data_IF_079514069347
#
_entry.id   IF_079514069347
#
_cell.length_a   1.000
_cell.length_b   1.000
_cell.length_c   1.000
_cell.angle_alpha   90.00
_cell.angle_beta   90.00
_cell.angle_gamma   90.00
#
_symmetry.space_group_name_H-M   'P 1'
#
loop_
_entity.id
_entity.type
_entity.pdbx_description
1 polymer ?
#
# COMPACT_ATOMS: atom_id res chain seq x y z
N UNK A 1 -74.19 -35.56 8.98
CA UNK A 1 -73.16 -34.79 9.72
C UNK A 1 -71.75 -34.76 9.34
N UNK A 2 -71.77 -33.40 8.29
CA UNK A 2 -69.96 -33.57 7.42
C UNK A 2 -69.67 -32.55 8.20
N UNK A 3 -68.43 -32.94 9.00
CA UNK A 3 -67.18 -31.95 9.27
C UNK A 3 -66.98 -31.21 7.90
N UNK A 4 -66.98 -29.89 7.54
CA UNK A 4 -65.30 -29.28 6.65
C UNK A 4 -64.63 -29.09 7.52
N UNK A 5 -63.50 -29.49 7.72
CA UNK A 5 -62.16 -28.80 7.89
C UNK A 5 -61.46 -27.77 6.84
N UNK A 6 -61.95 -26.44 7.28
CA UNK A 6 -60.36 -25.64 6.56
C UNK A 6 -59.09 -25.98 7.00
N UNK A 7 -58.43 -26.41 5.88
CA UNK A 7 -56.80 -26.33 6.32
C UNK A 7 -56.19 -25.12 5.45
N UNK A 8 -56.45 -24.18 6.25
CA UNK A 8 -55.37 -22.80 5.69
C UNK A 8 -53.70 -23.51 5.55
N UNK A 9 -53.51 -23.10 4.09
CA UNK A 9 -52.56 -23.00 3.54
C UNK A 9 -50.80 -21.98 3.88
N UNK A 10 -50.38 -22.26 4.76
CA UNK A 10 -49.67 -20.83 4.95
C UNK A 10 -48.05 -21.35 4.02
N UNK A 11 -48.43 -20.22 3.03
CA UNK A 11 -46.83 -20.63 2.24
C UNK A 11 -45.56 -19.66 2.96
N UNK A 12 -44.36 -20.43 3.59
CA UNK A 12 -43.16 -19.75 4.14
C UNK A 12 -42.50 -19.37 3.39
N UNK A 13 -42.56 -18.37 2.54
CA UNK A 13 -41.36 -17.65 2.15
C UNK A 13 -40.15 -17.78 2.05
N UNK A 14 -38.61 -18.59 1.95
CA UNK A 14 -37.89 -18.45 2.54
C UNK A 14 -36.93 -17.94 1.60
N UNK A 15 -36.56 -16.66 2.10
CA UNK A 15 -35.63 -16.36 0.84
C UNK A 15 -34.06 -16.65 1.62
N UNK A 16 -33.56 -17.07 0.69
CA UNK A 16 -32.11 -17.62 0.55
C UNK A 16 -31.35 -15.97 0.20
N UNK A 17 -30.83 -15.59 1.11
CA UNK A 17 -29.98 -14.77 0.69
C UNK A 17 -28.41 -15.24 0.39
N UNK A 18 -28.14 -15.72 -0.73
CA UNK A 18 -26.87 -15.64 -1.33
C UNK A 18 -25.89 -14.81 -1.24
N UNK A 19 -25.12 -14.84 0.11
CA UNK A 19 -24.47 -14.10 0.02
C UNK A 19 -23.28 -14.33 -0.91
N UNK A 20 -23.19 -13.90 -2.27
CA UNK A 20 -21.90 -13.59 -3.09
C UNK A 20 -20.76 -13.50 -2.49
N UNK A 21 -19.11 -14.37 -2.63
CA UNK A 21 -18.24 -13.84 -2.19
C UNK A 21 -17.89 -13.05 -3.25
N UNK A 22 -18.13 -11.51 -2.73
CA UNK A 22 -17.07 -10.47 -4.03
C UNK A 22 -16.03 -10.74 -3.67
N UNK A 23 -15.56 -11.22 -4.82
CA UNK A 23 -13.82 -11.47 -5.18
C UNK A 23 -13.92 -10.22 -4.97
N UNK A 24 -12.89 -9.83 -3.94
CA UNK A 24 -12.25 -8.40 -4.84
C UNK A 24 -11.70 -7.82 -5.66
N UNK A 25 -11.77 -6.58 -6.25
CA UNK A 25 -11.63 -6.21 -7.92
C UNK A 25 -10.32 -6.11 -7.86
N UNK A 26 -9.24 -6.78 -8.64
CA UNK A 26 -8.05 -5.68 -8.84
C UNK A 26 -8.15 -4.75 -10.01
N UNK A 27 -7.89 -3.39 -9.14
CA UNK A 27 -7.57 -2.54 -9.60
C UNK A 27 -6.38 -1.86 -10.22
N UNK A 28 -6.13 -1.80 -11.46
CA UNK A 28 -4.60 -1.05 -11.75
C UNK A 28 -4.53 0.13 -11.90
N UNK A 29 -3.23 0.63 -11.49
CA UNK A 29 -2.71 2.17 -11.78
C UNK A 29 -2.79 1.86 -13.30
N UNK A 30 -3.00 2.83 -14.03
CA UNK A 30 -2.80 3.05 -15.73
C UNK A 30 -2.02 4.47 -15.92
N UNK A 31 -1.27 5.27 -15.15
CA UNK A 31 -1.03 6.52 -15.23
C UNK A 31 -0.41 6.48 -14.06
N UNK A 32 1.05 7.35 -13.95
CA UNK A 32 2.06 7.77 -13.22
C UNK A 32 1.27 8.94 -12.47
N UNK A 33 1.31 8.96 -11.15
CA UNK A 33 1.46 10.62 -10.50
C UNK A 33 2.63 11.50 -11.15
N UNK A 34 1.26 13.16 -11.75
CA UNK A 34 2.42 14.22 -11.85
C UNK A 34 2.52 14.54 -10.19
N UNK A 35 4.12 15.63 -10.86
CA UNK A 35 4.15 16.12 -9.77
C UNK A 35 2.95 16.98 -8.63
N UNK A 36 2.75 17.06 -7.32
CA UNK A 36 1.79 17.51 -6.44
C UNK A 36 0.56 16.63 -6.62
N UNK A 37 0.85 15.59 -7.58
CA UNK A 37 -0.90 14.80 -7.80
C UNK A 37 -0.56 13.52 -6.67
N UNK A 38 -1.65 12.71 -6.51
CA UNK A 38 -1.72 11.52 -5.51
C UNK A 38 -3.05 11.00 -6.10
N UNK A 39 -2.37 9.40 -6.63
CA UNK A 39 -3.71 8.42 -6.81
C UNK A 39 -3.64 7.40 -5.07
N UNK A 40 -2.88 8.00 -4.20
CA UNK A 40 -2.90 7.26 -3.12
C UNK A 40 -4.17 7.17 -2.40
N UNK A 41 -4.61 8.05 -2.15
CA UNK A 41 -6.51 8.57 -1.93
C UNK A 41 -7.63 9.19 -2.72
N UNK A 42 -7.05 9.48 -3.85
CA UNK A 42 -7.78 9.72 -4.82
C UNK A 42 -8.39 8.93 -6.17
N UNK A 43 -9.34 9.17 -6.75
CA UNK A 43 -9.29 7.85 -8.34
C UNK A 43 -8.47 8.55 -9.78
N UNK A 44 -7.52 9.16 -9.39
CA UNK A 44 -6.70 10.43 -10.31
C UNK A 44 -6.51 9.67 -11.44
N UNK A 45 -5.87 8.07 -10.49
CA UNK A 45 -4.85 7.22 -12.31
C UNK A 45 -5.42 5.63 -11.87
N UNK A 46 -6.16 5.29 -11.49
CA UNK A 46 -6.89 3.88 -11.18
C UNK A 46 -7.77 3.77 -11.94
N UNK A 47 -7.60 2.42 -12.43
CA UNK A 47 -8.43 2.57 -13.81
C UNK A 47 -10.16 2.25 -13.98
N UNK A 48 -10.66 2.53 -12.65
CA UNK A 48 -11.80 2.64 -12.43
C UNK A 48 -12.62 4.35 -12.61
N UNK A 49 -11.22 5.20 -12.10
CA UNK A 49 -11.30 5.93 -11.76
C UNK A 49 -11.91 6.98 -10.43
N UNK A 50 -11.94 5.52 -9.51
CA UNK A 50 -12.14 6.33 -7.66
C UNK A 50 -11.37 5.96 -6.86
N UNK A 51 -11.13 6.75 -6.54
CA UNK A 51 -10.49 6.85 -4.85
C UNK A 51 -10.54 5.09 -4.36
N UNK A 52 -9.14 4.53 -3.75
CA UNK A 52 -8.90 3.15 -3.09
C UNK A 52 -10.33 3.40 -2.10
N UNK A 53 -10.16 2.13 -2.48
CA UNK A 53 -11.73 1.84 -1.46
C UNK A 53 -11.78 0.04 -0.47
N UNK A 54 -12.67 -0.02 0.09
CA UNK A 54 -12.31 -1.35 0.93
C UNK A 54 -13.41 -2.03 -0.32
N UNK A 55 -13.16 -3.57 -0.29
CA UNK A 55 -13.40 -4.92 -1.13
C UNK A 55 -12.73 -4.90 -2.55
N UNK A 56 -11.52 -3.93 -2.85
CA UNK A 56 -10.57 -3.69 -3.78
C UNK A 56 -9.22 -4.23 -3.24
N UNK A 57 -8.21 -4.98 -4.68
CA UNK A 57 -6.97 -4.85 -4.21
C UNK A 57 -6.54 -4.22 -5.52
N UNK A 58 -5.57 -3.43 -5.24
CA UNK A 58 -4.97 -2.13 -5.77
C UNK A 58 -3.25 -2.34 -6.59
N UNK A 59 -3.02 -2.50 -7.35
CA UNK A 59 -1.74 -3.14 -8.11
C UNK A 59 -1.42 -1.50 -8.74
N UNK A 60 0.35 -1.43 -8.56
CA UNK A 60 1.16 -0.37 -9.37
C UNK A 60 1.01 -0.53 -10.39
N UNK A 61 1.41 -1.75 -11.12
CA UNK A 61 1.98 -2.25 -12.58
C UNK A 61 3.06 -1.63 -12.55
N UNK A 62 3.76 -1.04 -14.01
CA UNK A 62 4.89 0.14 -13.71
C UNK A 62 4.89 1.62 -13.75
N UNK A 63 4.12 2.01 -13.01
CA UNK A 63 3.12 3.29 -12.57
C UNK A 63 3.82 3.81 -10.76
N UNK A 64 4.20 5.00 -11.47
CA UNK A 64 4.02 5.44 -9.91
C UNK A 64 2.96 5.95 -9.06
N UNK A 65 2.71 5.47 -7.77
CA UNK A 65 1.71 6.36 -7.15
C UNK A 65 2.92 7.68 -6.10
N UNK A 66 1.81 7.98 -5.67
CA UNK A 66 2.61 9.33 -4.86
C UNK A 66 1.56 9.51 -3.48
N UNK A 67 1.80 9.42 -2.25
CA UNK A 67 0.90 9.83 -1.11
C UNK A 67 0.87 11.44 -1.34
N UNK A 68 -0.40 11.92 -0.47
CA UNK A 68 -0.53 13.61 -0.35
C UNK A 68 1.11 14.08 -0.05
N UNK A 69 0.96 15.29 -0.71
CA UNK A 69 1.72 16.46 -0.47
C UNK A 69 1.67 17.19 0.46
N UNK A 70 1.28 17.37 1.62
CA UNK A 70 1.47 17.69 3.08
C UNK A 70 1.30 16.76 4.11
N UNK A 71 1.01 17.97 5.31
CA UNK A 71 1.66 17.13 6.75
C UNK A 71 0.60 16.29 7.13
N UNK A 72 -0.23 15.73 6.74
CA UNK A 72 -1.38 15.12 6.97
C UNK A 72 -1.23 13.61 7.24
N UNK A 73 -1.78 13.12 7.89
CA UNK A 73 -1.72 11.63 8.11
C UNK A 73 -2.94 10.98 7.62
N UNK A 74 -2.50 9.81 6.35
CA UNK A 74 -3.41 9.20 5.31
C UNK A 74 -3.49 7.80 5.52
N UNK A 75 -4.44 6.51 5.38
CA UNK A 75 -4.56 5.51 5.31
C UNK A 75 -5.73 5.34 4.24
N UNK A 76 -4.30 4.21 3.17
CA UNK A 76 -4.90 3.88 2.13
C UNK A 76 -6.40 2.84 2.13
N UNK A 77 -7.07 3.16 0.97
CA UNK A 77 -8.41 2.80 1.08
C UNK A 77 -8.68 1.57 1.31
N UNK A 78 -8.25 0.59 -0.09
CA UNK A 78 -7.98 -0.36 -0.59
C UNK A 78 -7.86 -1.46 0.51
N UNK A 79 -8.02 -2.78 0.34
CA UNK A 79 -8.20 -3.90 1.06
C UNK A 79 -6.62 -4.28 0.62
N UNK A 80 -5.80 -4.02 -0.03
CA UNK A 80 -4.20 -4.14 -0.48
C UNK A 80 -3.65 -3.03 -1.37
N UNK A 81 -2.70 -2.72 -1.25
CA UNK A 81 -1.52 -2.16 -2.60
C UNK A 81 -0.62 -3.07 -2.75
N UNK A 82 -0.38 -3.62 -4.37
CA UNK A 82 0.84 -4.66 -4.21
C UNK A 82 1.67 -3.81 -5.20
N UNK A 83 2.98 -3.26 -4.97
CA UNK A 83 4.02 -2.61 -5.19
C UNK A 83 4.54 -3.70 -6.23
N UNK A 84 4.44 -3.53 -7.94
CA UNK A 84 5.10 -4.58 -8.09
C UNK A 84 5.53 -3.96 -9.82
N UNK A 85 6.19 -2.75 -9.64
CA UNK A 85 6.99 -1.63 -10.45
C UNK A 85 8.73 -2.17 -10.89
N UNK A 86 8.69 -2.79 -11.82
CA UNK A 86 10.22 -3.05 -12.45
C UNK A 86 10.71 -2.12 -13.77
N UNK A 87 9.83 -1.10 -13.96
CA UNK A 87 10.74 -0.46 -15.03
C UNK A 87 11.47 0.96 -14.46
N UNK A 88 12.11 0.86 -13.85
CA UNK A 88 13.79 1.46 -13.33
C UNK A 88 13.44 2.01 -11.86
N UNK A 89 13.80 3.73 -11.86
CA UNK A 89 14.56 4.23 -10.49
C UNK A 89 13.31 5.23 -10.09
N UNK A 90 12.64 4.90 -8.61
CA UNK A 90 12.00 6.11 -7.98
C UNK A 90 10.44 5.74 -8.57
N UNK A 91 10.30 3.88 -9.37
CA UNK A 91 9.01 4.09 -9.55
C UNK A 91 8.39 2.84 -8.45
N UNK A 92 6.82 3.18 -8.21
CA UNK A 92 6.49 2.14 -7.25
C UNK A 92 5.54 3.29 -6.29
N UNK A 93 5.88 3.26 -4.47
CA UNK A 93 4.91 3.76 -3.84
C UNK A 93 6.63 4.84 -3.62
N UNK A 94 5.96 6.43 -3.63
CA UNK A 94 7.17 7.26 -3.45
C UNK A 94 6.46 8.48 -2.58
N UNK A 95 6.98 8.95 -1.16
CA UNK A 95 6.50 9.35 -0.24
C UNK A 95 6.47 11.31 -0.83
N UNK A 96 5.60 11.62 -0.50
CA UNK A 96 5.69 13.19 -0.69
C UNK A 96 5.39 14.05 0.10
N UNK A 97 4.61 13.71 1.60
CA UNK A 97 4.22 14.21 2.73
C UNK A 97 5.37 15.38 3.06
N UNK A 98 4.66 15.83 3.96
CA UNK A 98 5.82 17.13 4.51
C UNK A 98 5.75 17.35 6.04
N UNK A 99 6.63 17.70 6.91
CA UNK A 99 6.81 17.58 8.69
C UNK A 99 7.25 16.10 8.66
N UNK A 100 7.05 15.71 10.14
CA UNK A 100 7.82 14.77 10.82
C UNK A 100 6.68 13.79 11.74
N UNK A 101 5.46 14.64 11.32
CA UNK A 101 3.82 13.98 12.51
C UNK A 101 3.25 13.05 11.72
N UNK A 102 3.09 13.26 10.04
CA UNK A 102 1.96 12.22 9.74
C UNK A 102 2.44 11.06 8.94
N UNK A 103 1.46 10.25 9.04
CA UNK A 103 1.57 9.13 9.17
C UNK A 103 0.91 8.22 8.23
N UNK A 104 1.21 7.45 7.02
CA UNK A 104 1.13 6.85 6.02
C UNK A 104 0.47 5.59 6.59
N UNK A 105 -0.41 5.18 6.03
CA UNK A 105 -0.75 3.68 6.59
C UNK A 105 -1.21 3.31 5.38
N UNK A 106 -0.58 1.70 5.05
CA UNK A 106 -1.19 0.92 4.52
C UNK A 106 -1.60 -0.82 5.37
N UNK A 107 -2.75 -0.62 5.20
CA UNK A 107 -2.84 -2.24 6.31
C UNK A 107 -2.45 -3.37 5.71
N UNK A 108 -2.69 -3.59 4.05
CA UNK A 108 -1.66 -4.26 3.38
C UNK A 108 -0.78 -4.39 2.37
N UNK A 109 0.27 -4.14 2.59
CA UNK A 109 1.41 -3.14 1.43
C UNK A 109 2.13 -4.78 1.25
N UNK A 110 1.98 -5.21 0.00
CA UNK A 110 2.57 -5.70 -0.81
C UNK A 110 4.15 -5.76 -1.73
N UNK A 111 5.09 -5.61 -1.40
CA UNK A 111 6.22 -5.83 -2.09
C UNK A 111 6.61 -6.90 -3.24
N UNK A 112 5.91 -6.30 -4.31
CA UNK A 112 6.16 -7.61 -5.39
C UNK A 112 7.18 -7.43 -6.24
N UNK A 113 8.68 -7.37 -6.14
CA UNK A 113 9.09 -6.55 -7.28
C UNK A 113 9.59 -5.02 -7.60
N UNK A 114 8.78 -4.24 -6.67
CA UNK A 114 8.95 -2.35 -6.46
C UNK A 114 9.82 -2.09 -5.45
N UNK A 115 9.54 -0.91 -5.48
CA UNK A 115 10.00 -0.01 -4.61
C UNK A 115 9.33 0.64 -3.90
N UNK A 116 10.25 1.14 -2.48
CA UNK A 116 9.54 1.92 -1.90
C UNK A 116 10.26 3.27 -1.75
N UNK A 117 9.85 5.08 -1.65
CA UNK A 117 11.11 5.66 -2.13
C UNK A 117 10.48 6.95 -0.92
N UNK A 118 11.47 7.78 -0.51
CA UNK A 118 11.42 9.10 0.33
C UNK A 118 11.60 10.31 -1.25
N UNK A 119 10.89 11.09 -1.17
CA UNK A 119 11.63 11.91 -2.56
C UNK A 119 11.49 13.96 -1.93
N UNK A 120 10.94 13.75 -0.57
CA UNK A 120 11.50 15.02 0.30
C UNK A 120 12.47 15.01 0.66
N UNK A 121 12.49 16.38 0.90
CA UNK A 121 13.96 16.60 2.03
C UNK A 121 14.16 15.65 3.09
N UNK A 122 15.01 16.04 3.70
CA UNK A 122 15.66 15.85 5.21
C UNK A 122 14.85 15.95 6.37
N UNK A 123 14.07 17.25 6.22
CA UNK A 123 13.12 18.13 7.13
C UNK A 123 12.08 17.35 7.27
N UNK A 124 11.49 15.92 6.50
CA UNK A 124 10.38 15.62 6.30
C UNK A 124 10.62 14.01 6.67
N UNK A 125 9.79 13.65 7.36
CA UNK A 125 10.47 12.34 7.54
C UNK A 125 8.78 11.51 7.02
N UNK A 126 9.27 10.02 6.45
CA UNK A 126 8.33 9.25 5.83
C UNK A 126 7.86 8.08 7.24
N UNK A 127 7.03 8.49 8.31
CA UNK A 127 6.35 7.32 8.65
C UNK A 127 5.41 6.28 7.79
N UNK A 128 5.84 5.10 7.90
CA UNK A 128 5.20 3.93 7.16
C UNK A 128 4.76 3.27 8.30
N UNK A 129 3.18 2.89 8.15
CA UNK A 129 2.42 2.05 9.36
C UNK A 129 1.57 0.98 8.80
N UNK A 130 1.30 -0.09 9.24
CA UNK A 130 0.31 -1.34 8.51
C UNK A 130 0.96 -2.36 8.77
N UNK A 131 0.95 -3.28 7.72
CA UNK A 131 1.63 -4.18 7.62
C UNK A 131 2.66 -4.25 6.08
N UNK A 132 3.64 -4.74 5.88
CA UNK A 132 4.75 -4.96 4.35
C UNK A 132 4.98 -6.80 4.27
N UNK A 133 4.54 -6.86 3.52
CA UNK A 133 4.71 -8.51 3.02
C UNK A 133 5.97 -8.28 2.00
N UNK A 134 7.28 -8.82 1.44
CA UNK A 134 7.97 -9.04 1.35
C UNK A 134 7.45 -10.74 -0.09
N UNK A 135 7.05 -10.32 -1.11
CA UNK A 135 6.68 -11.12 -1.54
C UNK A 135 8.21 -11.96 -2.90
N UNK A 136 8.88 -10.84 -3.48
CA UNK A 136 9.63 -10.75 -4.46
C UNK A 136 10.76 -10.00 -4.04
N UNK A 137 11.92 -10.16 -4.85
CA UNK A 137 13.26 -9.12 -4.70
C UNK A 137 12.69 -7.76 -4.64
N UNK A 138 12.96 -6.43 -3.34
CA UNK A 138 12.34 -5.51 -3.86
C UNK A 138 12.81 -4.48 -3.07
N UNK A 139 12.71 -3.18 -3.04
CA UNK A 139 13.92 -2.07 -2.46
C UNK A 139 12.95 -0.89 -1.53
N UNK A 140 13.78 -0.34 -0.45
CA UNK A 140 13.47 0.45 0.24
C UNK A 140 14.78 1.55 -0.06
N UNK A 141 13.70 2.64 -0.54
CA UNK A 141 14.81 3.99 -0.85
C UNK A 141 14.71 5.10 -0.19
N UNK A 142 15.75 5.67 0.90
CA UNK A 142 15.60 6.83 1.63
C UNK A 142 16.09 7.48 0.77
N UNK A 143 15.61 7.99 -0.74
CA UNK A 143 16.42 8.77 -1.61
C UNK A 143 17.11 10.16 -1.21
N UNK A 144 15.91 11.01 -0.67
CA UNK A 144 16.17 12.64 -0.07
C UNK A 144 15.69 12.31 1.38
N UNK A 145 15.02 11.36 1.91
CA UNK A 145 15.20 11.83 3.77
C UNK A 145 14.64 10.74 4.38
N UNK A 146 14.76 10.83 5.45
CA UNK A 146 14.45 9.59 6.28
C UNK A 146 12.84 8.37 6.31
N UNK A 147 13.24 7.43 6.76
CA UNK A 147 12.05 6.14 6.48
C UNK A 147 12.00 5.57 7.95
N UNK A 148 10.91 5.75 8.41
CA UNK A 148 10.49 5.07 9.24
C UNK A 148 9.49 3.99 9.13
N UNK A 149 9.86 2.75 9.45
CA UNK A 149 8.98 1.71 9.17
C UNK A 149 8.14 1.09 10.20
N UNK A 150 7.32 1.79 10.32
CA UNK A 150 6.40 1.57 11.29
C UNK A 150 5.60 -0.11 11.24
N UNK A 151 5.48 -0.26 10.31
CA UNK A 151 5.12 -1.31 10.13
C UNK A 151 5.84 -2.84 10.29
N UNK A 152 4.79 -3.98 10.23
CA UNK A 152 5.38 -5.24 10.28
C UNK A 152 5.49 -5.79 9.49
N UNK A 153 6.87 -6.44 9.40
CA UNK A 153 7.44 -6.71 8.05
C UNK A 153 7.49 -7.85 7.75
N UNK A 154 7.33 -8.97 6.68
CA UNK A 154 6.66 -10.20 6.84
C UNK A 154 7.64 -11.11 4.80
N UNK A 155 7.24 -12.20 4.81
CA UNK A 155 7.35 -12.28 3.85
C UNK A 155 9.09 -13.59 3.67
N UNK A 156 8.97 -13.64 2.42
CA UNK A 156 10.35 -14.36 1.68
C UNK A 156 11.13 -14.49 0.54
N UNK A 157 10.85 -12.96 0.15
CA UNK A 157 11.26 -12.33 -0.66
C UNK A 157 12.75 -11.53 -0.21
N UNK A 158 13.64 -11.35 -0.98
CA UNK A 158 14.94 -10.41 -0.24
C UNK A 158 14.78 -8.91 -0.77
N UNK A 159 14.69 -8.20 0.50
CA UNK A 159 14.49 -7.09 0.70
C UNK A 159 16.14 -6.30 0.72
N UNK A 160 16.18 -5.24 -0.61
CA UNK A 160 17.35 -3.99 -0.23
C UNK A 160 16.97 -2.72 0.31
N UNK A 161 17.73 -2.39 1.30
CA UNK A 161 17.70 -1.09 1.48
C UNK A 161 19.22 -0.18 0.39
N UNK A 162 18.67 0.44 -0.06
CA UNK A 162 19.30 1.24 -1.33
C UNK A 162 20.04 2.41 -0.73
N UNK A 163 21.58 2.93 -1.15
CA UNK A 163 22.12 3.97 -0.66
C UNK A 163 21.74 5.04 -1.14
N UNK A 164 21.42 5.81 -0.56
CA UNK A 164 21.10 7.16 -0.24
C UNK A 164 21.91 8.29 -1.21
N UNK A 165 21.11 9.38 -1.89
CA UNK A 165 21.35 10.66 -2.80
C UNK A 165 23.02 11.25 -2.66
N UNK A 166 23.13 11.14 -1.24
CA UNK A 166 24.16 12.01 -0.70
C UNK A 166 25.13 11.13 0.30
N UNK A 167 25.72 10.53 -0.60
CA UNK A 167 26.85 9.79 0.14
C UNK A 167 27.83 10.18 1.69
N UNK A 168 27.75 11.40 1.72
CA UNK A 168 28.36 12.57 2.53
C UNK A 168 27.73 12.58 4.07
N UNK A 169 25.84 12.65 4.10
CA UNK A 169 25.90 13.07 5.93
C UNK A 169 25.13 11.30 6.08
N UNK A 170 26.10 10.85 6.75
CA UNK A 170 24.83 9.81 7.33
C UNK A 170 24.42 9.60 8.75
N UNK A 171 23.95 10.89 9.04
CA UNK A 171 22.75 11.21 9.91
C UNK A 171 21.61 11.56 8.93
N UNK A 172 21.67 11.51 8.31
CA UNK A 172 20.06 11.91 7.68
C UNK A 172 20.02 10.21 6.31
N UNK A 173 18.52 10.65 5.83
CA UNK A 173 17.81 9.31 4.65
C UNK A 173 18.35 8.17 5.31
N UNK A 174 18.12 7.86 6.08
CA UNK A 174 18.28 6.82 7.10
C UNK A 174 16.86 5.60 7.07
N UNK A 175 16.83 4.32 6.27
CA UNK A 175 15.70 3.67 6.95
C UNK A 175 16.07 2.83 8.15
N UNK A 176 14.96 3.55 8.98
CA UNK A 176 14.39 2.70 10.79
C UNK A 176 13.76 1.65 10.48
N UNK A 177 13.58 0.20 10.59
CA UNK A 177 12.23 -0.70 10.56
C UNK A 177 12.23 -0.55 12.34
N UNK A 178 11.10 -0.57 12.15
CA UNK A 178 10.74 -0.46 14.21
C UNK A 178 9.38 -1.64 14.52
N UNK A 179 8.61 -1.90 13.39
CA UNK A 179 7.92 -2.78 13.35
C UNK A 179 8.63 -4.12 13.64
N UNK A 180 7.70 -5.30 13.90
CA UNK A 180 7.91 -6.86 14.28
C UNK A 180 8.64 -7.18 12.57
N UNK A 181 9.68 -7.75 12.76
CA UNK A 181 10.29 -8.61 11.26
C UNK A 181 10.01 -9.97 11.20
N UNK A 182 9.20 -10.69 10.77
CA UNK A 182 9.82 -12.32 10.35
C UNK A 182 9.58 -12.49 8.96
N UNK A 183 10.33 -11.83 8.47
CA UNK A 183 10.58 -11.54 6.68
C UNK A 183 11.64 -13.01 7.27
N UNK A 184 11.81 -13.44 6.30
CA UNK A 184 12.53 -15.19 6.09
C UNK A 184 13.56 -14.87 4.47
N UNK A 185 13.26 -13.84 3.63
CA UNK A 185 14.60 -13.50 2.88
C UNK A 185 15.47 -12.55 3.27
N UNK A 186 16.63 -12.52 2.52
CA UNK A 186 17.77 -11.64 2.83
C UNK A 186 17.67 -10.24 3.19
N UNK A 187 17.93 -9.12 4.21
CA UNK A 187 18.25 -8.16 4.08
C UNK A 187 19.68 -7.47 3.37
N UNK A 188 19.83 -7.29 2.22
CA UNK A 188 20.79 -6.07 1.52
C UNK A 188 20.57 -4.35 2.05
N UNK A 189 21.62 -4.95 3.01
CA UNK A 189 21.69 -3.09 3.12
C UNK A 189 23.23 -2.63 2.14
N UNK A 190 22.70 -2.13 1.30
CA UNK A 190 23.64 -1.60 0.21
C UNK A 190 23.88 -0.22 0.39
N UNK A 191 24.05 0.63 1.38
CA UNK A 191 23.82 1.79 1.66
C UNK A 191 25.10 1.99 2.34
N UNK A 192 25.83 3.25 2.49
CA UNK A 192 26.59 3.37 2.96
C UNK A 192 26.71 5.03 3.01
#
# INVERSE_FOLDING_TARGET
>A
MKICMSLSLAIALVAVLAAGSTQAATVALVAEDGFGTSSFNTGLNWADGLAPSAGNDYITNDFRVRTPADGGSYTFGGDSLTVNNTNGYSWGLMYKGTGNTGVITVDNLILDGGQISHANGTGDLFQLDGAITVNSPSEIYAKQGNIDVLADVSGSGDLAILATDDNGDATQRIVTLYGASTLTGNIDVSGK
#
